data_IF_040716525521
#
_entry.id   IF_040716525521
#
_cell.length_a   1.000
_cell.length_b   1.000
_cell.length_c   1.000
_cell.angle_alpha   90.00
_cell.angle_beta   90.00
_cell.angle_gamma   90.00
#
_symmetry.space_group_name_H-M   'P 1'
#
loop_
_entity.id
_entity.type
_entity.pdbx_description
1 polymer ?
#
# COMPACT_ATOMS: atom_id res chain seq x y z
N UNK A 1 27.01 -2.64 15.02
CA UNK A 1 25.75 -2.33 14.66
C UNK A 1 24.90 -3.12 14.06
N UNK A 2 23.81 -3.89 14.22
CA UNK A 2 23.17 -4.53 13.76
C UNK A 2 22.65 -4.22 12.31
N UNK A 3 23.13 -5.23 11.09
CA UNK A 3 21.82 -4.36 9.64
C UNK A 3 20.50 -4.14 10.01
N UNK A 4 20.15 -2.99 9.98
CA UNK A 4 18.70 -2.89 10.06
C UNK A 4 18.12 -3.75 8.86
N UNK A 5 17.18 -5.08 9.07
CA UNK A 5 16.88 -5.39 7.66
C UNK A 5 16.46 -4.67 6.92
N UNK A 6 16.40 -4.16 5.65
CA UNK A 6 16.61 -3.73 4.27
C UNK A 6 15.22 -3.64 3.99
N UNK A 7 14.55 -4.56 4.45
CA UNK A 7 12.95 -4.26 4.03
C UNK A 7 11.89 -3.85 5.18
N UNK A 8 12.55 -3.03 6.07
CA UNK A 8 11.49 -2.42 7.15
C UNK A 8 11.59 -0.93 6.72
N UNK A 9 10.45 -0.71 6.86
CA UNK A 9 10.01 1.19 6.19
C UNK A 9 9.75 1.18 7.80
N UNK A 10 9.60 3.01 8.36
CA UNK A 10 9.11 3.69 9.05
C UNK A 10 7.65 3.90 8.14
N UNK A 11 6.26 3.92 8.71
CA UNK A 11 5.61 4.46 8.16
C UNK A 11 5.48 5.92 9.70
N UNK A 12 4.71 6.59 9.05
CA UNK A 12 3.83 7.67 10.13
C UNK A 12 2.55 7.98 9.33
N UNK A 13 2.14 7.73 9.79
CA UNK A 13 0.65 8.04 9.66
C UNK A 13 -0.14 9.20 10.16
N UNK A 14 -0.99 10.19 9.84
CA UNK A 14 -1.22 11.24 10.54
C UNK A 14 -2.43 10.98 10.36
N UNK A 15 -3.38 11.26 11.60
CA UNK A 15 -4.65 11.54 11.96
C UNK A 15 -5.12 12.61 12.30
N UNK A 16 -5.90 13.07 12.16
CA UNK A 16 -6.72 14.80 12.44
C UNK A 16 -6.22 14.67 14.22
N UNK A 17 -6.26 13.72 15.10
CA UNK A 17 -5.98 13.76 16.19
C UNK A 17 -5.44 13.15 16.92
N UNK A 18 -4.66 12.83 16.03
CA UNK A 18 -2.62 11.69 16.57
C UNK A 18 -2.11 11.59 15.30
N UNK A 19 -0.98 10.70 15.97
CA UNK A 19 -0.31 10.29 14.71
C UNK A 19 0.57 9.22 15.39
N UNK A 20 0.51 7.92 14.62
CA UNK A 20 0.77 6.69 14.62
C UNK A 20 2.39 6.43 14.62
N UNK A 21 3.38 6.18 14.52
CA UNK A 21 4.63 5.50 13.88
C UNK A 21 4.60 4.19 14.18
N UNK A 22 4.88 3.30 12.82
CA UNK A 22 4.69 1.91 12.94
C UNK A 22 6.43 1.69 11.83
N UNK A 23 6.93 0.64 12.48
CA UNK A 23 8.08 0.20 11.65
C UNK A 23 7.71 -1.16 11.47
N UNK A 24 7.74 -1.85 10.16
CA UNK A 24 7.29 -3.04 9.54
C UNK A 24 7.82 -2.98 8.06
N UNK A 25 6.99 -3.77 7.26
CA UNK A 25 7.02 -3.86 6.22
C UNK A 25 6.74 -3.49 4.88
N UNK A 26 6.58 -3.57 3.93
CA UNK A 26 5.76 -2.33 2.80
C UNK A 26 4.46 -2.91 2.67
N UNK A 27 3.85 -4.36 2.66
CA UNK A 27 2.54 -4.91 3.01
C UNK A 27 1.56 -4.00 4.30
N UNK A 28 2.53 -4.32 5.73
CA UNK A 28 2.12 -3.94 6.63
C UNK A 28 1.59 -2.65 6.88
N UNK A 29 2.53 -2.18 6.05
CA UNK A 29 2.06 -0.43 6.10
C UNK A 29 1.16 -0.06 4.87
N UNK A 30 1.34 -0.76 4.25
CA UNK A 30 -0.09 -0.81 3.31
C UNK A 30 -1.37 -0.64 3.55
N UNK A 31 -1.10 -1.51 4.56
CA UNK A 31 -2.45 -2.51 5.48
C UNK A 31 -3.07 -1.69 6.71
N UNK A 32 -2.38 -1.13 7.13
CA UNK A 32 -2.33 -0.05 8.64
C UNK A 32 -2.91 1.24 7.72
N UNK A 33 -2.26 1.92 6.73
CA UNK A 33 -2.71 2.51 6.25
C UNK A 33 -4.02 3.04 5.49
N UNK A 34 -4.38 1.87 5.23
CA UNK A 34 -5.56 1.06 4.47
C UNK A 34 -6.36 1.36 5.70
N UNK A 35 -6.17 0.87 7.34
CA UNK A 35 -7.75 0.45 8.10
C UNK A 35 -7.24 2.17 8.37
N UNK A 36 -6.56 3.26 8.28
CA UNK A 36 -7.34 4.42 9.15
C UNK A 36 -8.13 5.14 7.97
N UNK A 37 -8.18 4.70 6.87
CA UNK A 37 -9.68 5.13 6.15
C UNK A 37 -10.79 4.76 6.81
N UNK A 38 -11.95 5.29 6.45
CA UNK A 38 -13.22 5.37 6.41
C UNK A 38 -13.33 3.92 5.70
N UNK A 39 -14.72 3.21 5.78
CA UNK A 39 -14.56 1.97 5.03
C UNK A 39 -15.60 2.33 3.64
N UNK A 40 -15.77 3.78 3.67
CA UNK A 40 -16.36 3.96 1.72
C UNK A 40 -14.80 4.23 1.28
N UNK A 41 -13.94 5.49 1.48
CA UNK A 41 -13.07 5.10 1.16
C UNK A 41 -11.85 4.51 0.86
N UNK A 42 -12.05 3.55 1.60
CA UNK A 42 -12.07 2.08 1.99
C UNK A 42 -11.99 0.75 0.76
N UNK A 43 -13.41 1.20 0.47
CA UNK A 43 -13.50 0.53 -0.81
C UNK A 43 -13.56 1.10 -2.04
N UNK A 44 -13.55 2.39 -2.13
CA UNK A 44 -13.03 3.19 -3.47
C UNK A 44 -11.57 2.51 -3.39
N UNK A 45 -10.51 2.78 -2.37
CA UNK A 45 -9.17 2.10 -2.66
C UNK A 45 -8.85 0.84 -3.43
N UNK A 46 -9.65 0.12 -2.85
CA UNK A 46 -9.83 -1.72 -3.17
C UNK A 46 -9.98 -1.51 -4.43
N UNK A 47 -11.19 -0.78 -5.15
CA UNK A 47 -11.84 -0.31 -6.38
C UNK A 47 -10.63 0.04 -7.53
N UNK A 48 -9.19 1.36 -7.08
CA UNK A 48 -8.63 1.43 -7.76
C UNK A 48 -7.55 1.00 -8.03
N UNK A 49 -7.14 0.22 -6.89
CA UNK A 49 -6.40 -1.03 -7.24
C UNK A 49 -6.14 -2.30 -7.75
N UNK A 50 -7.55 -2.62 -7.62
CA UNK A 50 -7.93 -3.69 -8.69
C UNK A 50 -8.06 -3.44 -10.19
N UNK A 51 -8.52 -2.33 -10.60
CA UNK A 51 -8.27 -2.02 -12.27
C UNK A 51 -7.01 -1.34 -12.21
N UNK A 52 -6.30 -1.03 -11.72
CA UNK A 52 -4.88 -0.99 -11.93
C UNK A 52 -4.30 -2.16 -12.17
N UNK A 53 -4.53 -3.24 -11.47
CA UNK A 53 -3.87 -4.58 -11.36
C UNK A 53 -4.02 -4.86 -12.82
N UNK A 54 -5.70 -4.67 -13.26
CA UNK A 54 -6.30 -5.08 -14.09
C UNK A 54 -5.66 -4.93 -15.21
N UNK A 55 -5.21 -3.12 -15.68
CA UNK A 55 -4.32 -2.48 -16.40
C UNK A 55 -3.20 -2.91 -16.63
N UNK A 56 -2.31 -3.19 -15.94
CA UNK A 56 -0.99 -3.92 -15.81
C UNK A 56 -0.72 -5.39 -16.52
N UNK A 57 -1.90 -6.12 -15.71
CA UNK A 57 -1.80 -7.03 -16.57
C UNK A 57 -1.92 -7.31 -18.13
N UNK A 58 -3.01 -6.45 -18.61
CA UNK A 58 -3.53 -6.61 -19.70
C UNK A 58 -2.14 -6.09 -20.51
N UNK A 59 -1.60 -5.10 -20.49
CA UNK A 59 -0.51 -4.26 -20.72
C UNK A 59 0.86 -5.56 -20.72
N UNK A 60 0.58 -5.93 -19.67
CA UNK A 60 2.10 -7.06 -19.32
C UNK A 60 1.93 -7.92 -20.64
N UNK A 61 0.42 -8.45 -20.70
CA UNK A 61 0.07 -9.97 -22.06
C UNK A 61 0.52 -9.09 -23.58
N UNK A 62 -0.08 -8.05 -23.50
CA UNK A 62 -0.34 -7.13 -24.75
C UNK A 62 1.45 -6.98 -25.18
N UNK A 63 2.79 -6.85 -24.26
CA UNK A 63 4.01 -6.40 -24.42
C UNK A 63 4.82 -7.69 -24.97
N UNK A 64 3.95 -8.80 -24.05
CA UNK A 64 4.84 -10.51 -24.09
C UNK A 64 4.01 -11.11 -25.85
N UNK A 65 3.33 -10.50 -26.64
CA UNK A 65 2.91 -10.96 -27.82
C UNK A 65 3.21 -10.32 -29.22
N UNK A 66 5.06 -9.28 -28.66
CA UNK A 66 5.04 -8.18 -29.76
C UNK A 66 6.84 -8.77 -29.75
#
# INVERSE_FOLDING_TARGET
MAKRPTNRIKYKLWDPNSTMEYDGTIDEGIYYAAWSLSLEDRKVLIGKLVEQQASATAKAESAASA
#
